data_IF_934022233922
#
_entry.id   IF_934022233922
#
_cell.length_a   1.000
_cell.length_b   1.000
_cell.length_c   1.000
_cell.angle_alpha   90.00
_cell.angle_beta   90.00
_cell.angle_gamma   90.00
#
_symmetry.space_group_name_H-M   'P 1'
#
loop_
_entity.id
_entity.type
_entity.pdbx_description
1 polymer ?
#
# COMPACT_ATOMS: atom_id res chain seq x y z
N UNK A 1 48.27 14.27 -0.64
CA UNK A 1 46.83 13.54 -0.04
C UNK A 1 45.86 14.95 -0.34
N UNK A 2 45.49 14.56 -1.32
CA UNK A 2 44.00 15.57 -1.78
C UNK A 2 43.02 15.13 -1.06
N UNK A 3 42.28 16.02 -0.13
CA UNK A 3 40.99 15.78 0.37
C UNK A 3 39.51 15.78 -0.48
N UNK A 4 38.85 14.75 0.30
CA UNK A 4 37.66 14.60 -1.35
C UNK A 4 36.74 15.45 -0.92
N UNK A 5 36.41 16.18 -1.98
CA UNK A 5 35.34 17.49 -1.71
C UNK A 5 33.98 16.34 -2.54
N UNK A 6 33.15 16.65 -1.19
CA UNK A 6 32.15 16.50 -1.20
C UNK A 6 31.05 16.83 -2.01
N UNK A 7 30.46 16.53 -2.69
CA UNK A 7 30.03 17.08 -3.78
C UNK A 7 28.41 17.11 -3.05
N UNK A 8 28.13 18.44 -2.42
CA UNK A 8 26.94 18.46 -1.86
C UNK A 8 25.71 18.81 -3.22
N UNK A 9 25.02 18.13 -3.94
CA UNK A 9 24.28 18.20 -4.19
C UNK A 9 23.13 19.48 -4.42
N UNK A 10 22.86 20.60 -4.91
CA UNK A 10 22.38 22.03 -4.25
C UNK A 10 20.74 21.38 -3.46
N UNK A 11 20.02 21.50 -2.43
CA UNK A 11 18.95 21.06 -2.14
C UNK A 11 17.60 21.27 -3.44
N UNK A 12 18.28 22.55 -4.16
CA UNK A 12 17.19 22.74 -4.88
C UNK A 12 16.88 21.78 -6.10
N UNK A 13 18.24 20.86 -6.64
CA UNK A 13 17.78 19.98 -7.32
C UNK A 13 17.26 18.63 -7.10
N UNK A 14 17.59 18.77 -5.84
CA UNK A 14 16.31 17.04 -5.18
C UNK A 14 15.00 17.70 -5.01
N UNK A 15 14.67 18.99 -4.94
CA UNK A 15 13.36 19.59 -5.12
C UNK A 15 12.84 19.79 -6.21
N UNK A 16 13.53 19.84 -7.53
CA UNK A 16 13.02 20.28 -8.66
C UNK A 16 12.70 18.48 -9.27
N UNK A 17 13.42 17.44 -8.85
CA UNK A 17 12.48 16.29 -9.21
C UNK A 17 11.49 15.66 -8.13
N UNK A 18 11.08 16.42 -6.91
CA UNK A 18 9.64 16.28 -6.36
C UNK A 18 8.96 17.05 -7.05
N UNK A 19 9.15 18.17 -7.71
CA UNK A 19 8.10 19.16 -8.30
C UNK A 19 7.67 18.87 -9.69
N UNK A 20 8.09 17.42 -9.98
CA UNK A 20 7.35 17.08 -11.42
C UNK A 20 6.86 15.71 -11.05
N UNK A 21 7.06 14.92 -9.75
CA UNK A 21 6.06 13.97 -9.54
C UNK A 21 4.77 14.18 -8.87
N UNK A 22 3.53 14.12 -9.37
CA UNK A 22 2.37 14.51 -8.78
C UNK A 22 1.75 13.48 -7.92
N UNK A 23 2.43 13.81 -6.58
CA UNK A 23 2.74 12.38 -5.56
C UNK A 23 2.19 12.88 -4.60
N UNK A 24 1.00 12.14 -3.81
CA UNK A 24 0.10 12.22 -3.01
C UNK A 24 0.57 11.87 -1.58
N UNK A 25 0.83 12.16 -0.42
CA UNK A 25 1.13 11.67 0.43
C UNK A 25 -0.26 11.26 1.26
N UNK A 26 0.13 10.05 1.19
CA UNK A 26 -1.10 9.25 1.95
C UNK A 26 -0.40 9.23 3.71
N UNK A 27 -1.35 9.74 4.86
CA UNK A 27 -0.75 9.19 5.85
C UNK A 27 -2.24 9.17 7.02
N UNK A 28 -2.04 7.71 7.82
CA UNK A 28 -2.91 7.60 8.68
C UNK A 28 -2.85 7.82 9.92
N UNK A 29 -3.41 8.15 10.92
CA UNK A 29 -2.73 8.50 12.17
C UNK A 29 -4.04 7.71 13.08
N UNK A 30 -3.37 6.50 13.53
CA UNK A 30 -4.63 5.33 14.54
C UNK A 30 -4.39 5.89 15.98
N UNK A 31 -5.28 6.49 16.67
CA UNK A 31 -5.33 6.42 18.11
C UNK A 31 -6.04 5.09 18.19
N UNK A 32 -5.70 4.36 19.40
CA UNK A 32 -5.57 2.95 19.76
C UNK A 32 -6.38 3.46 21.51
N UNK A 33 -6.38 5.04 21.75
CA UNK A 33 -6.91 5.23 22.78
C UNK A 33 -8.39 5.02 23.14
N UNK A 34 -9.31 5.67 23.60
CA UNK A 34 -10.82 5.19 24.45
C UNK A 34 -11.06 6.76 24.23
N UNK A 35 -12.21 6.35 23.41
CA UNK A 35 -12.47 5.72 22.06
C UNK A 35 -10.99 5.83 20.89
N UNK A 36 -11.30 4.58 20.19
CA UNK A 36 -10.17 4.57 19.03
C UNK A 36 -10.60 5.20 17.77
N UNK A 37 -9.88 5.70 17.09
CA UNK A 37 -9.93 6.83 16.15
C UNK A 37 -8.96 6.52 15.21
N UNK A 38 -9.72 6.62 13.67
CA UNK A 38 -7.80 6.51 12.80
C UNK A 38 -8.93 8.22 12.59
N UNK A 39 -7.43 8.73 11.91
CA UNK A 39 -7.59 9.75 11.07
C UNK A 39 -6.53 9.79 9.99
N UNK A 40 -7.38 10.63 8.45
CA UNK A 40 -6.44 10.21 7.65
C UNK A 40 -6.74 11.18 6.44
N UNK A 41 -4.64 12.00 6.15
CA UNK A 41 -5.04 12.90 5.32
C UNK A 41 -4.09 12.49 4.02
N UNK A 42 -5.05 13.55 3.30
CA UNK A 42 -4.21 13.52 1.79
C UNK A 42 -3.63 14.46 1.54
N UNK A 43 -2.48 14.59 1.18
CA UNK A 43 -1.34 16.02 0.74
C UNK A 43 -1.56 15.92 -0.46
N UNK A 44 -1.62 16.30 -1.42
CA UNK A 44 -1.13 16.46 -3.09
C UNK A 44 -1.57 18.22 -3.76
N UNK A 45 -1.09 17.71 -5.26
CA UNK A 45 -1.59 19.02 -5.86
C UNK A 45 -3.15 18.29 -6.35
N UNK A 46 -3.46 19.75 -6.96
CA UNK A 46 -5.15 19.82 -7.02
C UNK A 46 -5.35 18.73 -8.57
N UNK A 47 -4.64 18.60 -9.36
CA UNK A 47 -4.96 17.39 -10.66
C UNK A 47 -5.34 16.10 -9.66
N UNK A 48 -4.48 15.44 -8.75
CA UNK A 48 -4.13 14.34 -8.51
C UNK A 48 -5.28 13.96 -7.58
N UNK A 49 -5.96 14.96 -7.11
CA UNK A 49 -6.99 14.93 -5.56
C UNK A 49 -8.46 15.30 -6.86
N UNK A 50 -8.77 15.67 -7.50
CA UNK A 50 -9.88 16.03 -7.88
C UNK A 50 -9.81 15.63 -9.45
N UNK A 51 -8.90 15.18 -10.02
CA UNK A 51 -9.54 14.15 -11.52
C UNK A 51 -10.27 13.06 -11.45
N UNK A 52 -10.67 12.45 -9.90
CA UNK A 52 -11.58 10.92 -9.72
C UNK A 52 -11.11 10.26 -9.17
N UNK A 53 -9.73 9.74 -9.97
CA UNK A 53 -8.57 8.62 -9.94
C UNK A 53 -8.64 8.05 -8.80
N UNK A 54 -8.24 9.14 -7.53
CA UNK A 54 -8.14 8.61 -6.30
C UNK A 54 -9.35 8.33 -5.36
N UNK A 55 -10.20 7.04 -5.04
CA UNK A 55 -10.45 6.93 -4.20
C UNK A 55 -10.82 7.82 -2.66
N UNK A 56 -11.45 8.57 -3.00
CA UNK A 56 -11.58 9.55 -1.90
C UNK A 56 -12.63 8.65 -0.53
N UNK A 57 -12.53 8.82 0.86
CA UNK A 57 -13.42 8.28 1.41
C UNK A 57 -14.82 9.18 1.69
N UNK A 58 -15.86 8.65 0.71
CA UNK A 58 -17.29 8.77 0.64
C UNK A 58 -18.41 8.62 1.29
N UNK A 59 -17.72 7.46 1.74
CA UNK A 59 -18.91 6.62 2.54
C UNK A 59 -18.82 6.59 4.16
N UNK A 60 -19.71 6.39 5.17
CA UNK A 60 -20.16 6.10 6.66
C UNK A 60 -18.98 4.89 6.56
N UNK A 61 -17.93 5.30 8.06
CA UNK A 61 -17.64 5.88 9.08
C UNK A 61 -17.03 6.96 9.07
N UNK A 62 -16.70 7.03 7.85
CA UNK A 62 -15.70 8.35 7.32
C UNK A 62 -16.19 9.53 7.58
N UNK A 63 -15.91 10.86 7.96
CA UNK A 63 -15.90 12.14 7.81
C UNK A 63 -15.20 12.98 7.64
N UNK A 64 -15.00 13.67 6.42
CA UNK A 64 -14.44 14.99 6.37
C UNK A 64 -13.82 16.22 7.05
N UNK A 65 -13.06 16.52 7.92
CA UNK A 65 -13.00 16.72 8.95
C UNK A 65 -11.97 18.37 8.44
N UNK A 66 -11.04 18.35 7.90
CA UNK A 66 -10.61 18.76 6.74
C UNK A 66 -10.42 19.32 5.53
N UNK A 67 -10.85 20.64 4.94
CA UNK A 67 -9.98 20.94 3.76
C UNK A 67 -9.50 22.26 3.20
N UNK A 68 -8.12 22.29 3.26
CA UNK A 68 -7.53 23.26 3.41
C UNK A 68 -7.38 23.37 1.54
N UNK A 69 -6.65 24.68 1.15
CA UNK A 69 -6.24 25.03 0.17
C UNK A 69 -5.02 25.99 0.02
N UNK A 70 -3.57 25.59 -0.20
CA UNK A 70 -2.64 26.04 -0.30
C UNK A 70 -2.03 26.33 -1.64
N UNK A 71 -1.73 27.78 -2.04
CA UNK A 71 -1.39 28.22 -3.05
C UNK A 71 0.46 28.09 -2.80
N UNK A 72 1.23 27.45 -3.11
CA UNK A 72 2.60 27.63 -3.46
C UNK A 72 3.33 28.48 -3.94
N UNK A 73 3.63 29.52 -3.04
CA UNK A 73 4.14 30.95 -3.85
C UNK A 73 5.48 30.29 -5.07
N UNK A 74 6.13 29.65 -5.08
CA UNK A 74 7.19 29.62 -6.19
C UNK A 74 6.74 29.10 -7.11
N UNK A 75 5.64 28.35 -7.56
CA UNK A 75 5.41 27.99 -8.92
C UNK A 75 3.95 28.03 -8.91
N UNK A 76 3.23 28.41 -8.03
CA UNK A 76 1.55 28.69 -7.91
C UNK A 76 0.51 27.67 -8.21
N UNK A 77 1.68 26.02 -8.06
CA UNK A 77 0.53 25.28 -8.02
C UNK A 77 -0.39 25.16 -6.84
N UNK A 78 -1.63 24.74 -6.91
CA UNK A 78 -2.86 24.37 -5.69
C UNK A 78 -2.84 23.01 -5.35
N UNK A 79 -2.23 22.78 -3.56
CA UNK A 79 -1.69 21.54 -3.12
C UNK A 79 -3.27 22.10 -2.19
N UNK A 80 -3.71 20.60 -2.44
CA UNK A 80 -4.79 20.47 -1.06
C UNK A 80 -4.60 19.41 0.02
N UNK A 81 -4.93 20.04 1.10
CA UNK A 81 -4.87 19.27 2.54
C UNK A 81 -6.33 19.14 2.61
N UNK A 82 -6.48 17.24 2.83
CA UNK A 82 -7.70 16.75 3.07
C UNK A 82 -7.55 15.99 3.98
N UNK A 83 -8.60 15.93 5.23
CA UNK A 83 -8.65 14.96 6.54
C UNK A 83 -9.74 14.60 6.50
N UNK A 84 -9.95 13.55 7.09
CA UNK A 84 -11.08 11.90 7.15
C UNK A 84 -10.81 11.67 8.41
N UNK A 85 -12.16 11.37 8.97
CA UNK A 85 -11.75 10.50 10.55
C UNK A 85 -12.42 9.46 10.33
N UNK A 86 -12.36 8.63 11.23
CA UNK A 86 -13.35 7.57 11.45
C UNK A 86 -13.44 6.97 12.14
N UNK A 87 -14.75 6.40 13.62
CA UNK A 87 -14.38 5.65 14.55
C UNK A 87 -13.27 4.37 14.23
N UNK A 88 -12.84 3.76 15.02
CA UNK A 88 -12.39 2.25 14.86
C UNK A 88 -12.77 1.55 15.72
N UNK A 89 -14.00 1.31 16.05
CA UNK A 89 -15.13 0.61 16.75
C UNK A 89 -15.34 -0.92 16.12
N UNK A 90 -15.42 -0.71 14.85
CA UNK A 90 -14.96 -1.97 13.86
C UNK A 90 -14.05 -2.08 13.05
N UNK A 91 -14.23 -3.22 11.84
CA UNK A 91 -13.08 -3.08 10.78
C UNK A 91 -13.97 -2.16 10.21
N UNK A 92 -12.87 -1.61 9.91
CA UNK A 92 -12.36 -0.08 9.12
C UNK A 92 -12.00 0.26 7.77
N UNK A 93 -12.97 0.15 6.56
CA UNK A 93 -12.30 0.04 5.49
C UNK A 93 -11.34 1.18 4.63
N UNK A 94 -10.08 0.95 4.68
CA UNK A 94 -9.52 2.31 3.83
C UNK A 94 -9.44 2.34 2.18
N UNK A 95 -9.17 3.75 2.07
CA UNK A 95 -9.73 4.29 0.48
C UNK A 95 -7.87 3.52 -0.30
N UNK A 96 -7.00 3.16 0.15
CA UNK A 96 -5.28 2.73 -0.94
C UNK A 96 -6.02 1.19 -1.07
N UNK A 97 -6.82 0.61 -1.50
CA UNK A 97 -7.21 -0.39 -1.79
C UNK A 97 -7.52 -0.88 -2.95
N UNK A 98 -7.59 -1.43 -4.07
CA UNK A 98 -8.47 -1.90 -5.27
C UNK A 98 -9.50 -1.70 -4.47
N UNK A 99 -10.26 -1.71 -6.04
CA UNK A 99 -12.02 -1.66 -5.90
C UNK A 99 -13.05 -3.04 -5.46
N UNK A 100 -12.09 -4.24 -5.63
CA UNK A 100 -12.63 -5.52 -5.74
C UNK A 100 -11.85 -5.67 -4.36
N UNK A 101 -10.58 -5.50 -3.65
CA UNK A 101 -10.69 -6.12 -2.48
C UNK A 101 -10.72 -5.21 -1.40
N UNK A 102 -11.17 -6.05 0.32
CA UNK A 102 -11.40 -4.94 1.11
C UNK A 102 -9.46 -4.93 1.58
N UNK A 103 -9.18 -3.45 1.88
CA UNK A 103 -8.06 -2.66 2.59
C UNK A 103 -8.58 -2.96 3.92
N UNK A 104 -8.02 -3.13 5.05
CA UNK A 104 -8.82 -2.73 6.55
C UNK A 104 -8.07 -2.92 7.59
N UNK A 105 -8.21 -1.41 8.34
CA UNK A 105 -7.75 -1.72 9.68
C UNK A 105 -8.93 -2.53 10.77
N UNK A 106 -8.24 -3.26 11.55
CA UNK A 106 -8.64 -3.79 12.27
C UNK A 106 -7.83 -3.93 13.94
N UNK A 107 -9.17 -3.86 14.87
CA UNK A 107 -8.44 -4.06 16.79
C UNK A 107 -8.84 -4.93 16.79
N UNK A 108 -8.29 -5.61 17.70
CA UNK A 108 -8.73 -6.47 19.17
C UNK A 108 -8.45 -6.13 20.50
N UNK A 109 -9.00 -6.48 21.64
CA UNK A 109 -8.90 -6.59 22.68
C UNK A 109 -8.77 -7.08 23.58
N UNK A 110 -8.29 -7.90 24.04
CA UNK A 110 -7.82 -9.19 24.80
C UNK A 110 -7.48 -9.18 26.36
N UNK A 111 -8.10 -9.98 26.93
CA UNK A 111 -7.38 -10.06 28.38
C UNK A 111 -6.48 -11.66 28.55
N UNK A 112 -5.63 -11.61 29.00
CA UNK A 112 -4.82 -12.64 29.22
C UNK A 112 -4.14 -12.79 30.61
N UNK A 113 -4.86 -12.92 31.42
CA UNK A 113 -4.35 -13.19 33.23
C UNK A 113 -3.80 -11.83 33.66
N UNK A 114 -2.67 -11.61 33.19
CA UNK A 114 -1.73 -10.17 34.06
C UNK A 114 -1.81 -8.90 33.02
N UNK A 115 -2.56 -9.61 32.14
CA UNK A 115 -2.08 -8.53 30.83
C UNK A 115 -2.87 -8.11 30.33
N UNK A 116 -3.44 -6.92 30.03
CA UNK A 116 -4.60 -5.93 28.84
C UNK A 116 -3.48 -6.03 27.53
N UNK A 117 -3.97 -7.05 26.24
CA UNK A 117 -3.55 -7.34 24.79
C UNK A 117 -4.46 -6.27 23.90
N UNK A 118 -3.26 -5.35 23.40
CA UNK A 118 -4.77 -4.47 22.03
C UNK A 118 -3.99 -5.29 21.15
N UNK A 119 -4.56 -5.88 20.09
CA UNK A 119 -3.69 -5.96 18.44
C UNK A 119 -4.47 -4.62 17.96
N UNK A 120 -3.49 -4.19 17.22
CA UNK A 120 -3.98 -3.55 15.55
C UNK A 120 -3.33 -4.64 14.72
N UNK A 121 -4.15 -4.06 13.34
CA UNK A 121 -3.78 -5.39 12.20
C UNK A 121 -4.57 -4.07 11.08
N UNK A 122 -3.36 -3.66 9.84
CA UNK A 122 -4.00 -3.12 8.54
C UNK A 122 -3.50 -3.77 7.70
N UNK A 123 -4.12 -4.21 6.77
CA UNK A 123 -4.23 -5.36 5.84
C UNK A 123 -4.50 -4.08 4.43
N UNK A 124 -3.24 -3.99 3.68
CA UNK A 124 -3.16 -3.31 2.48
C UNK A 124 -3.34 -4.30 1.33
N UNK A 125 -4.02 -4.64 0.30
CA UNK A 125 -3.96 -5.65 -0.46
C UNK A 125 -3.54 -5.34 -1.38
N UNK A 126 -2.72 -6.60 -2.43
CA UNK A 126 -2.23 -5.91 -3.29
C UNK A 126 -2.76 -6.00 -4.64
N UNK A 127 -2.51 -4.87 -5.41
CA UNK A 127 -3.05 -4.28 -7.17
C UNK A 127 -3.09 -5.70 -7.90
N UNK A 128 -2.05 -6.47 -8.21
CA UNK A 128 -2.18 -7.55 -8.73
C UNK A 128 -1.67 -6.93 -10.49
N UNK A 129 -0.95 -6.06 -10.04
CA UNK A 129 -0.79 -5.39 -11.57
C UNK A 129 -0.04 -5.74 -12.73
N UNK A 130 0.42 -6.85 -12.51
CA UNK A 130 1.44 -7.62 -13.64
C UNK A 130 0.37 -8.91 -14.19
N UNK A 131 -0.53 -9.04 -13.21
CA UNK A 131 -1.69 -10.07 -13.70
C UNK A 131 -2.79 -9.69 -14.42
N UNK A 132 -3.27 -8.13 -14.08
CA UNK A 132 -4.52 -7.25 -14.65
C UNK A 132 -4.00 -6.49 -15.48
N UNK A 133 -2.52 -5.90 -15.97
CA UNK A 133 -2.15 -4.51 -16.59
C UNK A 133 -1.40 -5.87 -17.53
N UNK A 134 -0.62 -6.87 -17.11
CA UNK A 134 0.94 -7.57 -17.85
C UNK A 134 2.29 -5.94 -17.21
N UNK A 135 3.47 -6.76 -17.66
CA UNK A 135 4.51 -6.49 -17.02
C UNK A 135 5.43 -6.05 -18.37
N UNK A 136 5.68 -4.85 -17.41
CA UNK A 136 5.95 -4.04 -18.78
C UNK A 136 7.50 -3.57 -19.04
N UNK A 137 7.76 -4.01 -17.41
CA UNK A 137 9.44 -4.30 -17.68
C UNK A 137 9.93 -5.52 -18.54
N UNK A 138 8.96 -6.67 -19.08
CA UNK A 138 9.20 -7.82 -19.63
C UNK A 138 9.33 -7.13 -21.72
N UNK A 139 9.03 -6.48 -21.76
CA UNK A 139 9.34 -5.71 -22.89
C UNK A 139 10.21 -4.47 -23.08
N UNK A 140 10.50 -4.11 -22.27
CA UNK A 140 11.94 -3.39 -21.85
C UNK A 140 13.10 -4.37 -22.57
N UNK A 141 14.14 -3.92 -23.48
CA UNK A 141 15.27 -4.71 -23.89
C UNK A 141 16.37 -3.85 -22.17
N UNK A 142 17.17 -5.26 -21.84
CA UNK A 142 17.99 -4.84 -20.70
C UNK A 142 19.06 -3.67 -20.72
N UNK A 143 19.08 -2.84 -21.95
CA UNK A 143 20.76 -2.22 -22.38
C UNK A 143 19.57 -0.58 -21.77
N UNK A 144 18.44 -0.82 -21.68
CA UNK A 144 17.72 0.40 -21.45
C UNK A 144 17.44 0.80 -19.83
N UNK A 145 18.01 -0.34 -18.99
CA UNK A 145 18.02 -0.20 -17.48
C UNK A 145 19.69 0.74 -17.41
N UNK A 146 20.45 0.78 -18.26
CA UNK A 146 21.45 2.35 -18.45
C UNK A 146 20.87 3.29 -18.14
N UNK A 147 19.87 3.69 -18.71
CA UNK A 147 19.22 5.16 -18.77
C UNK A 147 18.39 5.46 -16.78
N UNK A 148 18.38 4.71 -16.44
CA UNK A 148 18.44 4.41 -14.91
C UNK A 148 19.27 4.56 -13.74
N UNK A 149 20.71 4.17 -14.69
CA UNK A 149 21.31 4.53 -13.67
C UNK A 149 22.22 5.82 -13.33
N UNK A 150 22.29 6.26 -11.79
CA UNK A 150 22.68 7.15 -11.65
C UNK A 150 23.83 7.91 -12.01
N UNK A 151 23.99 9.01 -12.78
CA UNK A 151 24.85 9.94 -13.86
C UNK A 151 25.12 9.53 -14.74
N UNK A 152 23.57 8.05 -15.46
CA UNK A 152 23.38 8.28 -16.88
C UNK A 152 23.21 9.61 -17.94
N UNK A 153 22.90 10.30 -17.17
CA UNK A 153 22.77 11.61 -18.54
C UNK A 153 24.53 12.64 -18.72
N UNK A 154 25.39 11.89 -17.91
CA UNK A 154 26.56 12.08 -18.20
C UNK A 154 27.64 10.98 -18.58
N UNK A 155 27.52 10.26 -18.21
CA UNK A 155 28.24 8.46 -18.98
C UNK A 155 27.64 8.34 -20.22
N UNK A 156 26.80 8.73 -20.56
CA UNK A 156 25.81 8.30 -21.88
C UNK A 156 26.29 9.15 -23.17
N UNK A 157 26.30 9.30 -24.51
CA UNK A 157 26.57 10.14 -25.31
C UNK A 157 25.52 10.36 -25.66
N UNK A 158 24.95 11.24 -26.09
CA UNK A 158 23.68 12.27 -26.74
C UNK A 158 22.78 11.14 -27.63
N UNK A 159 24.27 10.53 -28.55
CA UNK A 159 22.88 9.47 -29.23
C UNK A 159 22.75 8.29 -28.70
N UNK A 160 23.57 8.16 -27.95
CA UNK A 160 23.30 6.65 -27.16
C UNK A 160 22.26 6.69 -26.21
N UNK A 161 22.25 7.96 -25.53
CA UNK A 161 20.57 8.08 -24.83
C UNK A 161 19.81 7.87 -25.26
N UNK A 162 19.58 8.94 -26.71
CA UNK A 162 18.22 8.73 -27.64
C UNK A 162 17.90 7.34 -28.30
N UNK A 163 18.83 6.92 -28.48
CA UNK A 163 19.05 5.19 -29.05
C UNK A 163 17.97 4.95 -27.93
N UNK A 164 18.67 4.78 -26.70
CA UNK A 164 17.76 4.10 -25.31
C UNK A 164 16.55 4.42 -25.01
N UNK A 165 16.15 5.72 -25.05
CA UNK A 165 15.14 6.16 -25.17
C UNK A 165 14.06 5.87 -25.92
N UNK A 166 14.63 5.62 -27.42
CA UNK A 166 13.30 5.12 -27.99
C UNK A 166 13.28 3.77 -28.46
N UNK A 167 14.02 3.20 -28.04
CA UNK A 167 13.94 1.58 -27.16
C UNK A 167 12.82 1.60 -26.47
N UNK A 168 12.89 2.32 -25.32
CA UNK A 168 12.03 2.40 -23.91
C UNK A 168 11.03 2.76 -24.60
N UNK A 169 10.91 3.91 -25.48
CA UNK A 169 9.44 3.61 -25.89
C UNK A 169 8.68 3.22 -27.05
N UNK A 170 9.71 1.82 -27.44
CA UNK A 170 8.83 1.20 -28.32
C UNK A 170 8.64 0.06 -27.26
N UNK A 171 9.52 -0.19 -26.22
CA UNK A 171 9.20 -1.32 -25.11
C UNK A 171 7.59 -0.97 -24.44
N UNK A 172 7.72 0.71 -24.31
CA UNK A 172 6.32 1.05 -23.69
C UNK A 172 5.03 0.38 -24.41
N UNK A 173 5.22 1.07 -25.77
CA UNK A 173 4.70 0.73 -26.80
C UNK A 173 3.80 -0.55 -27.07
N UNK A 174 4.73 -2.06 -26.78
CA UNK A 174 4.43 -3.15 -26.79
C UNK A 174 3.75 -3.78 -25.37
N UNK A 175 4.23 -3.11 -24.46
CA UNK A 175 3.32 -3.02 -23.10
C UNK A 175 2.42 -2.70 -23.05
N UNK A 176 2.06 -1.45 -23.93
CA UNK A 176 0.49 -0.93 -23.68
C UNK A 176 -0.18 -1.48 -24.25
N UNK A 177 0.13 -1.99 -25.66
CA UNK A 177 -0.55 -3.00 -27.11
C UNK A 177 -1.43 -4.41 -26.02
N UNK A 178 0.05 -5.28 -25.10
CA UNK A 178 -0.53 -5.98 -24.49
C UNK A 178 -1.48 -5.88 -23.42
N UNK A 179 -1.44 -4.54 -22.75
CA UNK A 179 -2.25 -4.18 -21.75
C UNK A 179 -3.58 -4.34 -22.30
N UNK A 180 -4.28 -3.50 -23.17
CA UNK A 180 -5.49 -3.73 -24.08
C UNK A 180 -5.95 -5.04 -24.34
N UNK A 181 -5.02 -5.99 -25.09
CA UNK A 181 -5.47 -7.24 -24.86
C UNK A 181 -5.63 -8.44 -23.85
N UNK A 182 -5.27 -7.83 -22.27
CA UNK A 182 -5.53 -8.57 -21.47
C UNK A 182 -6.65 -7.52 -20.94
N UNK A 183 -7.06 -6.54 -21.13
CA UNK A 183 -8.41 -5.89 -20.76
C UNK A 183 -9.55 -6.39 -21.67
N UNK A 184 -9.59 -6.76 -22.73
CA UNK A 184 -10.20 -7.61 -23.68
C UNK A 184 -10.36 -8.57 -23.34
N UNK A 185 -9.80 -9.59 -22.82
CA UNK A 185 -9.66 -11.21 -21.73
C UNK A 185 -10.55 -10.75 -20.90
N UNK A 186 -10.06 -9.36 -19.67
CA UNK A 186 -11.23 -9.74 -18.39
C UNK A 186 -12.40 -8.94 -18.63
N UNK A 187 -12.46 -8.89 -19.91
CA UNK A 187 -14.03 -7.82 -20.36
C UNK A 187 -14.85 -9.24 -20.31
N UNK A 188 -14.32 -10.48 -21.52
CA UNK A 188 -14.87 -11.70 -21.66
C UNK A 188 -14.96 -12.33 -20.47
N UNK A 189 -13.97 -12.44 -19.70
CA UNK A 189 -14.20 -13.24 -18.21
C UNK A 189 -14.99 -12.84 -17.26
N UNK A 190 -14.99 -11.75 -17.42
CA UNK A 190 -15.59 -10.58 -16.12
C UNK A 190 -17.23 -11.43 -16.21
N UNK A 191 -17.25 -10.84 -17.77
CA UNK A 191 -18.42 -11.24 -18.40
C UNK A 191 -19.53 -12.65 -18.06
N UNK A 192 -19.02 -13.08 -17.88
CA UNK A 192 -19.18 -15.15 -17.51
C UNK A 192 -19.57 -15.05 -16.16
N UNK A 193 -18.15 -14.34 -15.55
CA UNK A 193 -18.35 -15.04 -13.95
C UNK A 193 -19.47 -14.02 -13.44
N UNK A 194 -19.65 -12.73 -13.88
CA UNK A 194 -21.33 -12.10 -13.30
C UNK A 194 -22.41 -13.03 -13.37
N UNK A 195 -21.86 -14.25 -13.96
CA UNK A 195 -23.19 -14.90 -14.30
C UNK A 195 -22.87 -16.22 -13.72
N UNK A 196 -22.02 -16.34 -13.04
CA UNK A 196 -21.40 -18.04 -12.34
C UNK A 196 -21.19 -18.67 -13.29
N UNK A 197 -20.63 -18.38 -14.36
CA UNK A 197 -20.33 -19.31 -15.43
C UNK A 197 -18.86 -19.31 -15.97
N UNK A 198 -18.64 -20.65 -16.43
CA UNK A 198 -17.29 -20.54 -16.76
C UNK A 198 -17.17 -20.49 -18.08
N UNK A 199 -15.78 -19.77 -18.26
CA UNK A 199 -15.69 -19.17 -19.43
C UNK A 199 -14.98 -20.50 -20.41
N UNK A 200 -15.32 -20.45 -21.57
CA UNK A 200 -15.14 -21.01 -22.25
C UNK A 200 -13.60 -20.46 -23.34
N UNK A 201 -12.55 -21.16 -23.14
CA UNK A 201 -11.13 -20.51 -23.66
C UNK A 201 -11.01 -20.40 -25.06
N UNK A 202 -12.22 -21.07 -25.92
CA UNK A 202 -12.43 -20.68 -27.49
C UNK A 202 -13.19 -19.19 -27.33
N UNK A 203 -13.73 -18.83 -26.88
CA UNK A 203 -14.78 -17.43 -26.36
C UNK A 203 -13.52 -16.71 -26.20
N UNK A 204 -13.04 -16.82 -25.15
CA UNK A 204 -11.37 -15.31 -24.89
C UNK A 204 -10.32 -15.81 -26.07
N UNK A 205 -10.04 -16.76 -27.01
CA UNK A 205 -9.58 -16.38 -28.27
C UNK A 205 -10.02 -15.87 -29.14
N UNK A 206 -11.44 -16.09 -29.34
CA UNK A 206 -12.53 -15.02 -30.46
C UNK A 206 -12.29 -13.37 -30.23
N UNK A 207 -12.51 -13.36 -28.76
CA UNK A 207 -12.44 -11.90 -28.30
C UNK A 207 -11.18 -10.99 -28.88
N UNK A 208 -10.15 -11.91 -28.20
CA UNK A 208 -8.67 -11.42 -28.64
C UNK A 208 -8.04 -11.82 -29.93
N UNK A 209 -8.51 -12.59 -30.86
CA UNK A 209 -8.42 -12.19 -32.31
C UNK A 209 -8.81 -11.40 -32.89
N UNK A 210 -10.02 -10.86 -32.96
CA UNK A 210 -10.93 -9.91 -33.68
C UNK A 210 -10.42 -8.38 -32.75
N UNK A 211 -9.73 -8.34 -31.70
CA UNK A 211 -9.40 -7.02 -31.68
C UNK A 211 -7.93 -6.69 -31.98
N UNK A 212 -7.17 -7.95 -31.95
CA UNK A 212 -6.10 -7.86 -32.06
C UNK A 212 -5.59 -7.31 -33.65
N UNK A 213 -6.15 -7.95 -34.44
CA UNK A 213 -6.66 -7.68 -35.99
C UNK A 213 -6.37 -5.84 -36.09
N UNK A 214 -7.35 -5.38 -35.44
CA UNK A 214 -8.15 -3.80 -34.95
C UNK A 214 -6.06 -3.05 -34.44
N UNK A 215 -6.01 -3.62 -33.20
CA UNK A 215 -4.91 -3.72 -32.56
C UNK A 215 -3.13 -3.26 -33.91
N UNK A 216 -3.41 -4.56 -34.47
CA UNK A 216 -2.58 -4.65 -35.15
C UNK A 216 -2.53 -3.46 -36.89
N UNK A 217 -3.49 -3.31 -37.04
CA UNK A 217 -3.50 -2.36 -37.88
C UNK A 217 -3.91 -0.76 -37.03
N UNK A 218 -3.60 -0.72 -36.25
CA UNK A 218 -3.35 1.01 -35.52
C UNK A 218 -1.94 0.92 -35.80
N UNK A 219 -1.00 0.15 -34.87
CA UNK A 219 0.51 -0.31 -34.83
C UNK A 219 0.84 -0.05 -35.99
N UNK A 220 0.66 -0.86 -37.34
CA UNK A 220 1.11 -0.32 -38.70
C UNK A 220 1.03 1.38 -38.84
N UNK A 221 -0.25 1.77 -38.19
CA UNK A 221 -0.03 3.31 -38.42
C UNK A 221 0.89 4.26 -37.94
N UNK A 222 1.57 3.49 -36.81
CA UNK A 222 2.39 4.38 -36.06
C UNK A 222 3.78 3.73 -36.34
N UNK A 223 4.43 2.82 -37.13
CA UNK A 223 5.39 2.43 -37.68
C UNK A 223 6.33 3.37 -38.24
N UNK A 224 5.85 4.63 -39.05
CA UNK A 224 6.84 5.32 -39.08
C UNK A 224 7.10 7.10 -38.58
N UNK A 225 6.23 6.42 -37.28
CA UNK A 225 6.50 7.97 -36.56
C UNK A 225 7.84 8.01 -35.79
N UNK A 226 8.62 8.75 -35.52
CA UNK A 226 9.49 8.60 -34.23
C UNK A 226 8.62 8.06 -33.06
N UNK A 227 8.91 6.87 -32.08
CA UNK A 227 8.49 6.51 -30.87
C UNK A 227 8.61 7.29 -30.22
N UNK A 228 9.07 8.62 -30.16
CA UNK A 228 9.14 9.11 -29.35
C UNK A 228 7.93 10.31 -28.98
N UNK A 229 7.37 10.49 -30.17
CA UNK A 229 6.19 11.49 -30.50
C UNK A 229 5.35 10.73 -30.54
N UNK A 230 5.45 9.35 -29.86
CA UNK A 230 3.19 8.73 -30.65
C UNK A 230 3.21 8.94 -28.76
N UNK A 231 1.92 9.65 -28.47
CA UNK A 231 1.20 9.12 -27.31
C UNK A 231 1.10 7.86 -26.96
N UNK A 232 1.48 7.28 -25.72
CA UNK A 232 1.21 6.23 -25.37
C UNK A 232 -0.17 5.53 -24.53
N UNK A 233 -1.13 6.68 -24.80
CA UNK A 233 -2.26 6.62 -23.84
C UNK A 233 -3.58 6.52 -25.19
N UNK A 234 -3.52 5.19 -25.93
CA UNK A 234 -4.22 5.01 -27.14
C UNK A 234 -5.76 4.46 -26.58
N UNK A 235 -6.44 4.71 -25.32
CA UNK A 235 -7.08 4.21 -25.12
C UNK A 235 -8.40 5.03 -25.62
N UNK A 236 -8.79 6.36 -25.80
CA UNK A 236 -9.67 6.92 -26.59
C UNK A 236 -10.15 6.82 -28.34
N UNK A 237 -8.73 5.74 -28.62
CA UNK A 237 -8.76 5.26 -29.72
C UNK A 237 -9.64 4.11 -30.17
N UNK A 238 -9.15 3.25 -29.03
CA UNK A 238 -9.26 1.83 -28.90
C UNK A 238 -10.33 1.49 -28.12
N UNK A 239 -10.82 1.85 -27.35
CA UNK A 239 -12.01 1.72 -26.29
C UNK A 239 -12.72 0.95 -26.81
N UNK A 240 -13.50 2.02 -27.97
CA UNK A 240 -14.64 1.04 -28.99
C UNK A 240 -14.54 -0.31 -29.33
N UNK A 241 -13.35 -0.23 -29.91
CA UNK A 241 -13.02 -1.45 -30.68
C UNK A 241 -12.51 -3.06 -29.61
N UNK A 242 -12.19 -2.75 -28.51
CA UNK A 242 -12.17 -3.28 -27.37
C UNK A 242 -13.09 -4.20 -27.09
N UNK A 243 -14.53 -3.39 -26.60
CA UNK A 243 -15.24 -3.08 -25.86
C UNK A 243 -16.28 -4.23 -27.32
N UNK A 244 -16.28 -3.82 -28.79
CA UNK A 244 -16.76 -4.83 -29.26
C UNK A 244 -16.12 -5.65 -29.62
N UNK A 245 -15.65 -5.93 -29.77
CA UNK A 245 -14.76 -7.31 -29.97
C UNK A 245 -15.09 -8.49 -28.63
N UNK A 246 -14.75 -8.06 -27.08
CA UNK A 246 -15.64 -8.87 -26.40
C UNK A 246 -17.04 -8.98 -26.41
N UNK A 247 -18.14 -7.83 -26.84
CA UNK A 247 -19.08 -8.29 -27.25
C UNK A 247 -20.08 -8.91 -27.99
N UNK A 248 -18.99 -9.14 -29.32
CA UNK A 248 -18.99 -10.12 -30.76
C UNK A 248 -18.81 -11.18 -30.05
N UNK A 249 -17.93 -11.73 -29.12
CA UNK A 249 -17.32 -12.79 -28.81
C UNK A 249 -18.62 -13.43 -27.74
N UNK A 250 -18.50 -12.49 -27.06
CA UNK A 250 -19.66 -13.28 -25.93
C UNK A 250 -21.16 -13.08 -26.05
N UNK A 251 -21.55 -12.66 -27.45
CA UNK A 251 -23.08 -12.13 -27.79
C UNK A 251 -23.83 -11.43 -26.96
N UNK A 252 -22.86 -10.24 -26.32
CA UNK A 252 -23.25 -9.65 -24.99
C UNK A 252 -23.72 -7.90 -25.52
N UNK A 253 -24.23 -7.11 -24.31
CA UNK A 253 -24.93 -5.90 -24.84
C UNK A 253 -23.24 -4.98 -24.89
N UNK A 254 -23.09 -4.42 -25.92
CA UNK A 254 -22.07 -3.94 -25.94
C UNK A 254 -21.68 -2.47 -25.22
N UNK A 255 -23.07 -2.14 -24.86
CA UNK A 255 -22.87 -1.28 -23.81
C UNK A 255 -22.37 -1.01 -22.28
N UNK A 256 -22.65 -2.46 -22.02
CA UNK A 256 -22.20 -3.19 -20.46
C UNK A 256 -20.69 -3.68 -20.90
N UNK A 257 -19.89 -3.55 -22.16
CA UNK A 257 -18.75 -3.79 -22.55
C UNK A 257 -18.17 -2.37 -22.94
N UNK A 258 -18.78 -0.99 -23.09
CA UNK A 258 -18.16 0.01 -22.85
C UNK A 258 -17.75 0.31 -21.53
N UNK A 259 -18.80 0.14 -20.34
CA UNK A 259 -19.00 0.36 -19.22
C UNK A 259 -17.85 -0.31 -18.85
N UNK A 260 -17.74 -1.56 -18.64
CA UNK A 260 -16.27 -2.16 -18.22
C UNK A 260 -14.79 -1.78 -18.43
N UNK A 261 -14.45 -1.35 -19.88
CA UNK A 261 -13.73 -0.76 -20.77
C UNK A 261 -13.15 0.23 -19.47
N UNK A 262 -14.03 0.88 -19.52
CA UNK A 262 -13.96 2.21 -19.15
C UNK A 262 -13.36 2.21 -16.94
N UNK A 263 -14.33 1.48 -16.77
CA UNK A 263 -13.92 0.74 -15.33
C UNK A 263 -12.78 0.49 -14.81
N UNK A 264 -12.50 -0.55 -15.95
CA UNK A 264 -10.78 -1.08 -16.35
C UNK A 264 -9.48 -0.18 -16.27
N UNK A 265 -9.99 1.17 -17.21
CA UNK A 265 -9.28 1.95 -17.72
C UNK A 265 -8.99 2.77 -16.65
N UNK A 266 -9.78 2.92 -15.77
CA UNK A 266 -10.20 4.00 -14.77
C UNK A 266 -9.21 3.25 -13.63
N UNK A 267 -9.59 2.09 -13.04
CA UNK A 267 -8.31 1.64 -12.00
C UNK A 267 -7.14 1.56 -12.76
N UNK A 268 -6.80 1.33 -14.10
CA UNK A 268 -5.26 1.10 -14.34
C UNK A 268 -4.68 2.57 -14.35
N UNK A 269 -5.31 3.81 -14.30
CA UNK A 269 -5.00 5.01 -13.85
C UNK A 269 -4.80 5.01 -12.23
N UNK A 270 -6.26 5.25 -11.84
CA UNK A 270 -6.03 4.97 -9.99
C UNK A 270 -4.24 4.12 -9.57
N UNK A 271 -4.33 3.12 -9.93
CA UNK A 271 -2.47 2.52 -9.98
C UNK A 271 -1.76 3.14 -10.26
N UNK A 272 -1.46 3.66 -11.81
CA UNK A 272 -0.65 4.53 -11.82
C UNK A 272 -0.45 5.93 -10.98
N UNK A 273 -0.97 6.63 -10.68
CA UNK A 273 -1.22 7.44 -9.34
C UNK A 273 -0.58 6.95 -8.25
N UNK A 274 -1.33 5.79 -7.33
CA UNK A 274 -1.17 5.50 -6.70
C UNK A 274 0.64 5.30 -6.84
N UNK A 275 1.42 4.58 -7.90
CA UNK A 275 2.26 3.80 -7.73
C UNK A 275 3.53 4.76 -6.75
N UNK A 276 3.83 5.99 -7.17
CA UNK A 276 4.32 6.67 -6.76
C UNK A 276 4.21 7.44 -5.65
N UNK A 277 2.76 7.24 -4.76
CA UNK A 277 2.21 7.55 -4.01
C UNK A 277 3.10 7.09 -2.71
N UNK A 278 3.33 7.84 -1.30
CA UNK A 278 4.02 8.17 -0.45
C UNK A 278 2.74 7.50 0.58
N UNK A 279 2.72 6.37 1.24
CA UNK A 279 2.08 5.51 2.27
C UNK A 279 2.81 5.96 3.34
N UNK A 280 2.30 6.70 4.53
CA UNK A 280 2.94 6.98 6.24
C UNK A 280 1.98 6.44 6.88
N UNK A 281 2.25 5.15 8.24
CA UNK A 281 1.28 5.09 9.23
C UNK A 281 1.81 5.22 10.20
N UNK A 282 1.35 5.80 11.09
CA UNK A 282 1.36 6.24 12.66
C UNK A 282 0.41 5.46 13.40
N UNK A 283 0.52 4.78 14.44
CA UNK A 283 -0.36 3.95 15.47
C UNK A 283 0.44 4.43 16.69
N UNK A 284 -0.66 5.11 17.09
CA UNK A 284 -0.39 5.46 19.10
C UNK A 284 -0.81 4.68 19.84
N UNK A 285 -0.09 3.55 20.08
CA UNK A 285 -0.77 2.32 21.02
C UNK A 285 0.23 2.34 22.26
N UNK A 286 -1.33 2.83 23.35
CA UNK A 286 -0.63 3.46 25.09
C UNK A 286 -0.42 1.50 25.33
N UNK A 287 0.80 1.06 25.86
CA UNK A 287 1.30 -0.34 26.16
C UNK A 287 2.16 -0.17 26.58
N UNK A 288 2.49 -0.72 28.11
CA UNK A 288 3.80 -0.37 28.37
C UNK A 288 4.99 -1.36 27.64
N UNK A 289 4.52 -2.35 26.70
CA UNK A 289 5.38 -3.01 26.13
C UNK A 289 4.75 -3.68 24.47
N UNK A 290 5.52 -3.37 23.17
CA UNK A 290 4.85 -3.82 22.33
C UNK A 290 5.93 -4.67 21.57
N UNK A 291 5.05 -5.38 20.13
CA UNK A 291 5.56 -6.12 19.25
C UNK A 291 5.06 -5.83 18.50
N UNK A 292 6.04 -5.26 17.24
CA UNK A 292 5.11 -4.71 16.15
C UNK A 292 5.93 -5.08 14.83
N UNK A 293 5.83 -5.19 13.36
CA UNK A 293 6.45 -4.81 12.27
C UNK A 293 6.80 -3.94 11.96
N UNK A 294 6.88 -2.66 12.90
CA UNK A 294 6.76 -1.16 12.49
C UNK A 294 8.50 -0.81 12.09
N UNK A 295 8.60 0.11 11.03
CA UNK A 295 10.29 0.46 10.49
C UNK A 295 10.32 1.21 11.40
N UNK A 296 9.96 2.00 12.67
CA UNK A 296 10.53 2.79 13.35
C UNK A 296 9.37 2.89 14.81
N UNK A 297 9.88 2.62 15.67
CA UNK A 297 9.26 3.01 16.98
C UNK A 297 9.88 4.14 18.16
N UNK A 298 8.55 4.93 18.62
CA UNK A 298 9.07 6.41 18.82
C UNK A 298 8.34 6.22 19.98
N UNK A 299 8.85 5.83 21.65
CA UNK A 299 8.05 5.58 22.83
C UNK A 299 7.01 4.65 22.22
N UNK A 300 5.69 5.38 22.82
CA UNK A 300 4.27 4.72 22.01
C UNK A 300 3.94 5.02 20.98
N UNK A 301 4.39 5.38 20.19
CA UNK A 301 4.53 5.59 18.59
C UNK A 301 4.86 5.00 17.69
N UNK A 302 4.22 4.04 16.66
CA UNK A 302 4.93 3.21 15.72
C UNK A 302 4.21 3.33 14.43
N UNK A 303 5.95 3.58 13.72
CA UNK A 303 6.05 4.41 12.35
C UNK A 303 6.36 3.35 11.28
N UNK A 304 5.16 2.67 9.92
CA UNK A 304 5.42 2.67 8.68
C UNK A 304 5.78 3.44 7.68
N UNK A 305 6.53 3.29 6.89
CA UNK A 305 6.25 4.39 5.73
C UNK A 305 6.57 3.40 4.38
N UNK A 306 5.80 3.06 3.46
CA UNK A 306 5.63 2.16 2.35
C UNK A 306 5.65 3.46 1.06
N UNK A 307 5.84 2.96 -0.26
CA UNK A 307 5.47 3.41 -1.24
C UNK A 307 4.29 2.56 -2.38
N UNK A 308 3.45 3.22 -2.89
CA UNK A 308 2.19 2.36 -3.47
C UNK A 308 2.99 1.63 -4.69
N UNK A 309 3.98 1.65 -5.19
CA UNK A 309 4.67 0.38 -5.99
C UNK A 309 5.00 -0.75 -5.25
N UNK A 310 5.08 -0.90 -3.74
CA UNK A 310 5.35 -1.86 -2.72
C UNK A 310 3.91 -2.72 -2.57
N UNK A 311 2.93 -2.40 -3.50
CA UNK A 311 1.41 -2.93 -3.54
C UNK A 311 1.39 -4.08 -4.63
N UNK A 312 2.33 -3.52 -5.88
CA UNK A 312 1.66 -4.30 -7.02
C UNK A 312 1.16 -5.69 -6.70
N UNK A 313 2.59 -6.10 -6.51
CA UNK A 313 2.67 -8.00 -6.19
C UNK A 313 1.93 -8.54 -4.92
N UNK A 314 2.53 -7.64 -4.01
CA UNK A 314 2.75 -8.09 -2.56
C UNK A 314 1.33 -7.25 -1.78
N UNK A 315 0.48 -7.91 -0.73
CA UNK A 315 -0.46 -7.76 0.65
C UNK A 315 0.92 -7.33 1.22
N UNK A 316 0.37 -6.24 1.90
CA UNK A 316 1.25 -5.36 3.32
C UNK A 316 0.19 -6.15 4.04
N UNK A 317 0.97 -6.48 5.25
CA UNK A 317 0.23 -6.72 6.41
C UNK A 317 0.92 -5.68 7.41
N UNK A 318 0.80 -4.68 8.25
CA UNK A 318 1.07 -4.44 9.18
C UNK A 318 0.46 -4.58 10.63
N UNK A 319 1.62 -4.62 11.52
CA UNK A 319 0.57 -5.15 12.96
C UNK A 319 1.67 -4.84 13.85
N UNK A 320 0.70 -4.35 14.79
CA UNK A 320 1.05 -4.29 16.68
C UNK A 320 0.15 -4.51 17.51
N UNK A 321 0.90 -5.18 18.34
CA UNK A 321 0.44 -6.06 19.83
C UNK A 321 1.37 -5.17 20.85
N UNK A 322 0.41 -4.77 21.92
CA UNK A 322 0.70 -4.19 22.92
C UNK A 322 0.21 -5.01 24.12
N UNK A 323 0.95 -4.64 25.12
CA UNK A 323 0.63 -5.58 26.51
C UNK A 323 0.45 -4.42 27.64
N UNK A 324 -0.59 -4.05 28.47
CA UNK A 324 -0.39 -3.44 29.41
C UNK A 324 -0.46 -4.59 30.94
N UNK A 325 0.14 -4.21 31.60
CA UNK A 325 0.13 -4.86 33.02
C UNK A 325 -1.13 -4.73 33.56
N UNK A 326 -2.20 -5.20 34.52
CA UNK A 326 -3.10 -5.20 35.10
C UNK A 326 -2.92 -5.10 36.52
N UNK A 327 -2.25 -3.93 36.87
CA UNK A 327 -1.40 -3.25 38.07
C UNK A 327 -2.98 -4.15 39.30
N UNK A 328 -3.92 -3.79 39.20
CA UNK A 328 -4.83 -4.42 40.53
C UNK A 328 -4.88 -5.98 40.42
N UNK A 329 -4.46 -6.92 39.36
CA UNK A 329 -4.31 -8.69 39.65
C UNK A 329 -2.67 -8.38 39.48
N UNK A 330 -1.67 -7.88 39.10
CA UNK A 330 -0.42 -8.30 39.57
C UNK A 330 -0.15 -7.86 41.14
N UNK A 331 -0.91 -6.67 41.52
CA UNK A 331 -0.19 -6.41 42.99
C UNK A 331 -0.59 -7.33 43.92
N UNK A 332 -2.23 -7.98 44.14
CA UNK A 332 -2.46 -8.98 44.75
C UNK A 332 -1.75 -9.67 44.50
N UNK A 333 -1.52 -10.72 43.68
CA UNK A 333 -0.71 -11.76 43.18
C UNK A 333 0.73 -11.67 43.69
N UNK A 334 1.45 -10.64 43.92
CA UNK A 334 2.71 -10.04 44.50
C UNK A 334 2.36 -10.47 45.94
N UNK A 335 1.62 -9.66 46.45
CA UNK A 335 1.13 -9.75 48.17
C UNK A 335 1.12 -11.40 48.03
N UNK A 336 0.14 -11.81 47.72
CA UNK A 336 -0.15 -13.44 47.68
C UNK A 336 1.30 -14.34 47.93
N UNK A 337 1.89 -14.58 46.56
CA UNK A 337 3.05 -14.77 47.04
C UNK A 337 4.27 -14.37 47.82
N UNK A 338 4.51 -13.35 48.26
CA UNK A 338 4.90 -12.50 49.08
C UNK A 338 4.53 -13.59 50.75
N UNK A 339 3.72 -13.90 51.43
CA UNK A 339 2.85 -14.08 52.51
C UNK A 339 3.20 -15.15 52.05
N UNK A 340 2.85 -16.48 51.07
CA UNK A 340 3.55 -17.70 51.11
C UNK A 340 5.06 -17.93 51.35
N UNK A 341 5.90 -17.19 50.89
CA UNK A 341 7.09 -16.97 51.02
C UNK A 341 7.45 -17.50 52.51
N UNK A 342 7.02 -15.62 52.86
CA UNK A 342 6.88 -15.15 54.60
C UNK A 342 6.36 -16.42 55.69
N UNK A 343 5.14 -17.17 55.10
CA UNK A 343 4.82 -18.79 55.65
C UNK A 343 5.86 -20.21 55.71
N UNK A 344 6.44 -19.94 54.61
CA UNK A 344 7.48 -21.13 54.25
C UNK A 344 7.95 -21.07 54.26
N UNK A 345 9.07 -19.80 54.98
CA UNK A 345 10.32 -19.63 55.98
C UNK A 345 9.78 -20.09 57.07
N UNK A 346 9.12 -19.03 57.78
CA UNK A 346 8.56 -19.78 59.27
C UNK A 346 8.21 -20.64 59.62
N UNK A 347 7.69 -21.48 58.70
CA UNK A 347 7.95 -22.92 58.64
C UNK A 347 9.07 -24.16 58.93
N UNK A 348 9.85 -24.12 58.20
CA UNK A 348 11.21 -24.12 57.68
C UNK A 348 12.00 -23.93 59.07
N UNK A 349 12.25 -22.71 59.49
CA UNK A 349 12.42 -22.17 60.70
C UNK A 349 12.55 -22.79 62.01
N UNK A 350 10.86 -22.85 62.32
CA UNK A 350 10.06 -23.75 63.16
C UNK A 350 10.12 -25.07 63.20
N UNK A 351 10.90 -25.83 61.69
CA UNK A 351 11.71 -27.33 61.91
C UNK A 351 12.64 -27.43 62.02
N UNK A 352 13.79 -26.69 61.27
CA UNK A 352 15.00 -26.57 61.96
C UNK A 352 15.26 -26.51 63.44
N UNK A 353 15.00 -25.97 64.14
CA UNK A 353 14.40 -25.86 65.66
C UNK A 353 14.49 -27.15 66.46
N UNK A 354 13.55 -27.92 65.92
CA UNK A 354 12.57 -29.18 66.54
C UNK A 354 14.24 -30.32 66.27
N UNK A 355 14.80 -30.35 64.54
CA UNK A 355 15.51 -30.87 64.53
C UNK A 355 16.70 -30.77 65.41
N UNK A 356 17.46 -29.72 65.20
CA UNK A 356 18.55 -29.44 66.33
C UNK A 356 18.58 -29.99 67.94
N UNK A 357 17.75 -29.90 68.49
CA UNK A 357 17.38 -30.49 69.64
C UNK A 357 18.39 -30.35 70.30
N UNK A 358 19.24 -29.16 70.56
CA UNK A 358 19.70 -29.28 71.71
C UNK A 358 19.06 -29.66 73.40
N UNK A 359 19.34 -30.57 73.91
CA UNK A 359 18.98 -30.97 75.38
C UNK A 359 19.13 -29.71 75.81
N UNK A 360 17.93 -28.96 76.52
CA UNK A 360 18.02 -27.93 77.36
C UNK A 360 18.43 -28.79 78.88
N UNK A 361 19.20 -29.31 78.84
CA UNK A 361 19.62 -30.31 80.32
C UNK A 361 21.55 -30.11 80.60
N UNK A 362 21.44 -29.40 81.44
CA UNK A 362 22.73 -28.96 82.11
C UNK A 362 22.80 -28.35 82.84
N UNK A 363 21.43 -28.06 84.10
CA UNK A 363 21.81 -27.76 85.45
C UNK A 363 23.04 -28.55 86.18
N UNK A 364 24.32 -27.76 86.07
CA UNK A 364 25.12 -28.10 86.99
C UNK A 364 25.24 -27.21 88.27
N UNK A 365 24.83 -28.40 89.43
CA UNK A 365 25.14 -27.83 90.52
C UNK A 365 26.31 -27.76 91.31
#
# INVERSE_FOLDING_TARGET
>A
MKKPTRFAMPAAALAAVLLLSGCITHRFIINLGDPPAVEYTLDGDSLDLYDGRIALPADPPWTLTRREREVQPEDSTIVWHLAYRAPLTEVLRHPIAPPETLGTFRTERRWLGLFRVRRFTAEFPSWRVVERYGDEEAFMPPEVDLLEQPGADTALSPEHKARLERLRALGMQKATAQRYLMQVQHMVEGWYLDRGETVDSGVVADGLERFNAVLQAHLLTLRNRDPLEVTLEWYPELRESMALAAAEATGGDPAGFFAAADSIDHRWKSWLDLEDDQVEMMVVLPAAFHRSNADTTMTDTLLWSFTGSSLAEKTRLLVAVGYDPVWWTIIPLAALLGLLVVLGVRRWTRGVVRETGVPAGGDAA
#
